data_IF_768964629990
#
_entry.id   IF_768964629990
#
_cell.length_a   1.000
_cell.length_b   1.000
_cell.length_c   1.000
_cell.angle_alpha   90.00
_cell.angle_beta   90.00
_cell.angle_gamma   90.00
#
_symmetry.space_group_name_H-M   'P 1'
#
loop_
_entity.id
_entity.type
_entity.pdbx_description
1 polymer ?
#
# COMPACT_ATOMS: atom_id res chain seq x y z
N UNK A 1 8.02 -22.43 4.09
CA UNK A 1 7.73 -21.25 3.21
C UNK A 1 7.14 -21.59 1.44
N UNK A 2 5.85 -21.71 1.92
CA UNK A 2 5.33 -22.83 0.76
C UNK A 2 5.69 -21.09 -0.42
N UNK A 3 6.13 -20.66 -0.95
CA UNK A 3 6.20 -19.77 -2.68
C UNK A 3 5.00 -19.69 -3.62
N UNK A 4 4.37 -20.81 -3.46
CA UNK A 4 3.21 -21.09 -4.87
C UNK A 4 2.10 -20.80 -3.85
N UNK A 5 1.91 -21.34 -2.33
CA UNK A 5 1.03 -20.62 -1.88
C UNK A 5 0.87 -18.87 -1.68
N UNK A 6 1.60 -18.31 -1.18
CA UNK A 6 2.18 -16.97 -1.20
C UNK A 6 1.90 -16.62 -2.21
N UNK A 7 2.21 -16.52 -3.65
CA UNK A 7 1.34 -16.04 -4.49
C UNK A 7 -0.06 -16.54 -4.65
N UNK A 8 -0.56 -17.53 -4.88
CA UNK A 8 -1.98 -17.55 -4.95
C UNK A 8 -2.55 -16.58 -3.92
N UNK A 9 -2.48 -16.40 -3.02
CA UNK A 9 -3.18 -15.70 -2.14
C UNK A 9 -3.02 -14.48 -2.25
N UNK A 10 -1.84 -13.86 -2.93
CA UNK A 10 -1.83 -12.25 -3.12
C UNK A 10 -2.63 -11.23 -3.94
N UNK A 11 -3.20 -11.77 -5.08
CA UNK A 11 -3.67 -11.24 -5.85
C UNK A 11 -4.94 -11.02 -5.03
N UNK A 12 -6.07 -11.82 -4.36
CA UNK A 12 -7.08 -11.76 -3.92
C UNK A 12 -6.70 -10.94 -2.71
N UNK A 13 -5.55 -11.05 -1.68
CA UNK A 13 -5.00 -9.85 -0.39
C UNK A 13 -5.07 -8.51 -1.02
N UNK A 14 -4.48 -8.22 -2.09
CA UNK A 14 -4.46 -6.96 -2.72
C UNK A 14 -5.70 -6.31 -2.85
N UNK A 15 -6.84 -6.99 -3.79
CA UNK A 15 -8.00 -6.64 -4.22
C UNK A 15 -8.90 -6.13 -2.90
N UNK A 16 -8.93 -7.38 -1.76
CA UNK A 16 -9.64 -7.06 -0.72
C UNK A 16 -8.94 -5.65 0.29
N UNK A 17 -7.98 -5.73 0.15
CA UNK A 17 -7.08 -4.46 0.99
C UNK A 17 -7.13 -3.34 0.29
N UNK A 18 -7.67 -3.42 -1.34
CA UNK A 18 -7.94 -2.11 -1.37
C UNK A 18 -9.19 -1.65 -1.59
N UNK A 19 -10.14 -2.18 -1.20
CA UNK A 19 -11.52 -2.33 -1.33
C UNK A 19 -11.91 -1.61 0.16
N UNK A 20 -11.24 -2.57 1.45
CA UNK A 20 -11.05 -1.81 2.81
C UNK A 20 -10.65 -0.78 2.77
N UNK A 21 -9.44 -0.44 2.13
CA UNK A 21 -8.92 0.92 2.13
C UNK A 21 -9.59 2.08 1.48
N UNK A 22 -10.66 1.62 0.32
CA UNK A 22 -11.32 2.66 -0.07
C UNK A 22 -12.50 2.67 0.86
N UNK A 23 -13.39 2.09 0.86
CA UNK A 23 -14.23 1.79 1.80
C UNK A 23 -14.21 2.54 3.60
N UNK A 24 -12.76 2.26 3.93
CA UNK A 24 -12.70 3.37 5.48
C UNK A 24 -12.34 4.67 5.01
N UNK A 25 -11.46 5.12 4.04
CA UNK A 25 -10.77 6.98 3.74
C UNK A 25 -11.97 7.32 2.86
N UNK A 26 -13.19 6.57 2.12
CA UNK A 26 -14.39 7.29 2.19
C UNK A 26 -15.40 7.80 2.91
N UNK A 27 -15.59 6.69 4.38
CA UNK A 27 -16.44 7.09 5.30
C UNK A 27 -15.61 8.26 6.43
N UNK A 28 -14.27 8.52 6.31
CA UNK A 28 -13.81 9.58 7.37
C UNK A 28 -13.71 10.45 6.31
N UNK A 29 -13.55 10.28 4.75
CA UNK A 29 -13.72 11.96 4.15
C UNK A 29 -15.01 12.16 4.15
N UNK A 30 -16.21 11.24 4.09
CA UNK A 30 -17.65 11.62 3.99
C UNK A 30 -17.85 12.54 5.42
N UNK A 31 -17.41 12.20 6.39
CA UNK A 31 -17.46 12.45 8.28
C UNK A 31 -17.15 13.89 7.72
N UNK A 32 -16.11 14.29 6.84
CA UNK A 32 -15.51 15.70 6.46
C UNK A 32 -16.15 16.55 5.91
N UNK A 33 -17.04 15.96 4.96
CA UNK A 33 -17.68 16.68 4.27
C UNK A 33 -16.63 16.42 2.73
N UNK A 34 -15.78 15.85 2.37
CA UNK A 34 -14.83 15.68 1.76
C UNK A 34 -15.31 14.63 0.07
N UNK A 35 -14.95 14.82 -0.55
CA UNK A 35 -15.37 14.22 -1.90
C UNK A 35 -13.88 13.46 -2.41
N UNK A 36 -14.46 11.82 -2.50
CA UNK A 36 -13.18 10.94 -3.26
C UNK A 36 -13.31 10.97 -4.25
N UNK A 37 -12.19 11.25 -4.94
CA UNK A 37 -12.04 11.77 -6.29
C UNK A 37 -11.61 10.31 -7.16
N UNK A 38 -11.96 10.45 -8.68
CA UNK A 38 -11.88 9.28 -9.37
C UNK A 38 -9.87 8.41 -9.36
N UNK A 39 -9.30 9.32 -9.01
CA UNK A 39 -8.15 8.91 -8.85
C UNK A 39 -7.80 7.75 -7.64
N UNK A 40 -8.90 7.86 -6.75
CA UNK A 40 -8.87 7.16 -5.57
C UNK A 40 -8.47 6.04 -5.40
N UNK A 41 -9.56 4.79 -6.46
CA UNK A 41 -9.21 3.38 -6.99
C UNK A 41 -7.59 2.87 -6.75
N UNK A 42 -6.92 4.34 -7.79
CA UNK A 42 -5.72 4.52 -8.26
C UNK A 42 -4.64 4.16 -7.10
N UNK A 43 -5.07 5.39 -5.92
CA UNK A 43 -3.77 5.47 -4.97
C UNK A 43 -4.31 4.57 -3.86
N UNK A 44 -5.46 3.87 -3.76
CA UNK A 44 -5.36 3.06 -2.75
C UNK A 44 -4.82 1.85 -2.97
N UNK A 45 -4.73 1.52 -4.55
CA UNK A 45 -3.92 0.34 -5.30
C UNK A 45 -2.23 0.63 -5.06
N UNK A 46 -1.91 1.53 -5.23
CA UNK A 46 -0.80 1.86 -5.52
C UNK A 46 -0.18 1.86 -4.10
N UNK A 47 -0.86 1.99 -3.27
CA UNK A 47 -0.52 2.10 -1.31
C UNK A 47 -0.48 0.63 -1.12
N UNK A 48 -1.35 -0.36 -1.38
CA UNK A 48 -1.83 -1.33 -1.26
C UNK A 48 -0.17 -2.44 -1.98
N UNK A 49 0.11 -2.07 -3.03
CA UNK A 49 0.96 -3.04 -3.81
C UNK A 49 2.37 -2.59 -3.40
N UNK A 50 2.38 -1.16 -2.58
CA UNK A 50 3.57 -0.55 -2.22
C UNK A 50 4.21 -1.60 -0.84
N UNK A 51 2.94 -1.89 0.14
CA UNK A 51 3.00 -2.34 1.30
C UNK A 51 3.06 -3.87 0.82
N UNK A 52 2.52 -4.54 0.04
CA UNK A 52 2.69 -5.97 -0.03
C UNK A 52 4.37 -5.75 -0.89
N UNK A 53 5.17 -4.90 -1.58
CA UNK A 53 6.42 -4.94 -2.13
C UNK A 53 7.67 -4.73 -0.90
N UNK A 54 7.14 -4.19 0.48
CA UNK A 54 7.71 -3.89 1.66
C UNK A 54 7.57 -5.47 2.44
N UNK A 55 6.71 -6.22 2.69
CA UNK A 55 6.19 -7.30 2.73
C UNK A 55 7.39 -8.07 2.23
N UNK A 56 7.54 -8.29 0.90
CA UNK A 56 8.40 -9.34 0.19
C UNK A 56 9.74 -9.02 0.63
N UNK A 57 10.05 -7.58 0.92
CA UNK A 57 11.28 -6.94 0.66
C UNK A 57 12.25 -7.82 2.46
N UNK A 58 11.09 -7.64 3.55
CA UNK A 58 11.29 -7.94 4.52
C UNK A 58 11.50 -9.96 5.05
N UNK A 59 10.73 -11.05 3.62
CA UNK A 59 11.08 -11.87 4.03
C UNK A 59 12.23 -12.73 3.87
N UNK A 60 12.26 -13.60 4.49
CA UNK A 60 13.14 -14.66 4.27
C UNK A 60 12.84 -16.33 4.09
N UNK A 61 13.81 -16.38 3.30
CA UNK A 61 15.01 -16.60 2.82
C UNK A 61 15.20 -15.65 0.99
N UNK A 62 16.08 -15.52 1.07
CA UNK A 62 16.32 -14.30 -0.16
C UNK A 62 15.82 -14.99 -1.52
N UNK A 63 16.30 -16.21 -1.46
CA UNK A 63 16.33 -16.63 -3.15
C UNK A 63 14.25 -16.57 -3.33
N UNK A 64 13.49 -16.79 -2.55
CA UNK A 64 12.03 -16.92 -2.67
C UNK A 64 11.34 -15.69 -2.75
N UNK A 65 12.15 -14.48 -2.23
CA UNK A 65 11.85 -13.16 -2.18
C UNK A 65 12.18 -12.54 -3.82
N UNK A 66 13.33 -12.99 -4.68
CA UNK A 66 13.19 -12.62 -5.51
C UNK A 66 12.83 -12.56 -6.60
N UNK A 67 12.13 -13.87 -6.45
CA UNK A 67 11.38 -14.83 -7.89
C UNK A 67 9.87 -14.28 -7.08
N UNK A 68 9.26 -13.94 -6.35
CA UNK A 68 8.00 -13.35 -5.42
C UNK A 68 8.41 -11.75 -6.40
N UNK A 69 9.08 -10.83 -5.99
CA UNK A 69 9.51 -9.96 -5.96
C UNK A 69 9.32 -9.58 -8.02
N UNK A 70 9.82 -10.83 -8.90
CA UNK A 70 9.58 -10.28 -10.21
C UNK A 70 8.16 -11.28 -10.77
N UNK A 71 7.54 -11.83 -9.95
CA UNK A 71 6.12 -12.46 -10.32
C UNK A 71 5.17 -10.95 -9.72
N UNK A 72 5.27 -10.45 -8.48
CA UNK A 72 4.56 -8.96 -8.04
C UNK A 72 4.96 -7.81 -9.49
N UNK A 73 5.59 -7.76 -9.93
CA UNK A 73 6.13 -6.87 -11.06
C UNK A 73 5.18 -6.87 -11.89
N UNK A 74 5.60 -8.39 -12.38
CA UNK A 74 4.96 -8.73 -13.68
C UNK A 74 3.32 -8.86 -13.82
N UNK A 75 2.58 -9.13 -12.57
CA UNK A 75 1.55 -8.63 -12.05
C UNK A 75 0.87 -7.60 -12.12
N UNK A 76 1.50 -6.54 -11.72
CA UNK A 76 1.27 -5.46 -11.63
C UNK A 76 1.21 -4.72 -13.38
N UNK A 77 2.18 -4.99 -13.82
CA UNK A 77 2.16 -4.68 -15.27
C UNK A 77 1.34 -5.55 -15.95
N UNK A 78 0.34 -6.30 -15.42
CA UNK A 78 -0.55 -7.01 -16.43
C UNK A 78 -1.87 -6.12 -16.05
N UNK A 79 -1.94 -6.03 -14.90
CA UNK A 79 -3.25 -4.98 -13.93
C UNK A 79 -2.86 -3.73 -14.71
N UNK A 80 -2.00 -2.85 -14.92
CA UNK A 80 -1.68 -1.54 -15.93
C UNK A 80 -2.00 -1.80 -17.04
N UNK A 81 -1.97 -2.88 -18.21
CA UNK A 81 -2.10 -3.13 -19.57
C UNK A 81 -4.06 -3.58 -18.99
N UNK A 82 -4.32 -3.80 -17.76
CA UNK A 82 -5.89 -3.84 -18.25
C UNK A 82 -7.11 -3.31 -18.08
N UNK A 83 -6.17 -2.55 -16.59
CA UNK A 83 -6.89 -1.21 -16.27
C UNK A 83 -6.44 0.10 -16.49
N UNK A 84 -5.17 0.23 -15.99
CA UNK A 84 -4.46 2.00 -15.79
C UNK A 84 -3.08 1.41 -16.56
N UNK A 85 -2.52 2.18 -17.51
CA UNK A 85 -1.33 2.34 -17.98
C UNK A 85 -0.26 3.05 -17.28
N UNK A 86 -0.70 3.73 -16.14
CA UNK A 86 -0.04 4.81 -15.71
C UNK A 86 0.74 3.08 -14.34
N UNK A 87 -0.46 2.87 -13.58
CA UNK A 87 0.08 2.03 -12.85
C UNK A 87 1.14 1.64 -12.14
N UNK A 88 1.96 1.08 -13.06
CA UNK A 88 3.61 0.34 -13.24
C UNK A 88 4.13 1.70 -13.41
N UNK A 89 4.14 2.52 -13.84
CA UNK A 89 5.08 3.74 -13.78
C UNK A 89 5.12 4.23 -12.97
N UNK A 90 4.30 4.12 -12.00
CA UNK A 90 3.51 5.75 -10.74
C UNK A 90 4.24 4.44 -9.61
N UNK A 91 3.88 3.27 -9.66
CA UNK A 91 4.60 2.09 -8.83
C UNK A 91 5.85 2.37 -8.60
N UNK A 92 6.60 2.05 -9.92
CA UNK A 92 8.34 2.05 -9.33
C UNK A 92 8.55 3.88 -9.41
N UNK A 93 8.00 4.64 -9.60
CA UNK A 93 8.16 5.87 -9.05
C UNK A 93 8.45 6.20 -7.89
N UNK A 94 7.19 5.42 -7.07
CA UNK A 94 7.17 5.45 -5.69
C UNK A 94 8.80 4.30 -4.87
N UNK A 95 8.72 2.98 -5.67
CA UNK A 95 9.90 2.48 -4.68
C UNK A 95 11.22 3.32 -4.96
N UNK A 96 11.23 3.75 -6.40
CA UNK A 96 12.61 4.88 -6.41
C UNK A 96 12.57 6.06 -5.28
N UNK A 97 11.56 6.40 -5.00
CA UNK A 97 11.31 8.15 -4.07
C UNK A 97 11.93 6.91 -2.87
N UNK A 98 11.00 6.11 -2.46
CA UNK A 98 11.61 5.50 -0.96
C UNK A 98 12.81 5.14 -1.05
N UNK A 99 13.09 4.44 -2.28
CA UNK A 99 14.71 3.57 -1.71
C UNK A 99 15.42 4.74 -1.47
N UNK A 100 15.55 6.27 -2.72
CA UNK A 100 16.33 7.36 -2.28
C UNK A 100 16.04 7.84 -0.90
N UNK A 101 15.81 7.60 -0.19
CA UNK A 101 14.77 8.90 1.01
C UNK A 101 15.26 7.54 2.31
N UNK A 102 15.05 6.26 2.25
CA UNK A 102 15.26 5.29 3.14
C UNK A 102 15.93 4.04 2.59
N UNK A 103 17.26 3.65 2.91
CA UNK A 103 17.93 2.99 2.53
C UNK A 103 17.63 1.26 2.71
N UNK A 104 16.01 1.44 3.72
CA UNK A 104 15.63 -0.10 4.03
C UNK A 104 14.05 0.25 4.47
N UNK A 105 13.13 -0.15 4.25
CA UNK A 105 11.81 0.28 4.54
C UNK A 105 11.23 -1.36 5.10
N UNK A 106 11.50 -1.09 6.50
CA UNK A 106 11.59 -2.56 7.52
C UNK A 106 10.22 -2.71 8.28
N UNK A 107 9.55 -3.60 7.93
CA UNK A 107 8.75 -3.66 8.95
C UNK A 107 9.21 -3.70 10.48
N UNK A 108 8.55 -2.69 11.28
CA UNK A 108 8.95 -2.77 12.66
C UNK A 108 7.36 -3.86 13.86
N UNK A 109 7.82 -4.59 14.15
CA UNK A 109 6.75 -5.00 15.39
C UNK A 109 6.34 -4.24 16.93
N UNK A 110 5.38 -3.75 16.12
CA UNK A 110 4.44 -2.70 17.73
C UNK A 110 3.54 -3.67 18.23
N UNK A 111 3.12 -3.09 19.47
CA UNK A 111 1.92 -3.91 20.17
C UNK A 111 0.42 -4.31 19.53
N UNK A 112 0.51 -3.36 18.43
CA UNK A 112 -0.76 -3.49 16.78
C UNK A 112 -0.44 -4.68 15.98
N UNK A 113 1.03 -4.92 16.01
CA UNK A 113 1.33 -6.38 14.53
C UNK A 113 2.76 -5.81 14.19
N UNK A 114 2.13 -5.62 12.84
CA UNK A 114 3.54 -5.08 11.93
C UNK A 114 3.22 -3.89 11.12
N UNK A 115 4.32 -2.65 11.51
CA UNK A 115 4.25 -1.75 10.97
C UNK A 115 5.30 -1.03 9.84
N UNK A 116 4.38 -0.42 8.90
CA UNK A 116 5.53 0.16 8.07
C UNK A 116 5.78 1.53 8.80
N UNK A 117 7.09 2.03 8.68
CA UNK A 117 6.76 3.62 9.14
C UNK A 117 6.51 4.13 8.49
N UNK A 118 5.28 4.40 9.10
CA UNK A 118 4.63 5.58 8.31
C UNK A 118 4.08 6.79 8.85
N UNK A 119 4.51 8.13 8.31
CA UNK A 119 4.40 9.20 9.16
C UNK A 119 3.39 9.89 8.63
N UNK A 120 2.57 10.97 9.25
CA UNK A 120 1.79 12.26 8.93
C UNK A 120 2.13 13.19 7.34
N UNK A 121 3.55 12.79 7.13
CA UNK A 121 4.03 13.20 5.64
C UNK A 121 3.45 12.17 4.74
N UNK A 122 3.74 11.10 4.77
CA UNK A 122 2.54 10.30 3.71
C UNK A 122 1.42 10.04 3.82
N UNK A 123 0.59 10.25 4.90
CA UNK A 123 -0.98 10.69 5.16
C UNK A 123 -1.22 11.71 4.29
N UNK A 124 -0.32 13.08 4.30
CA UNK A 124 -1.00 13.89 3.35
C UNK A 124 -0.54 13.78 2.19
N UNK A 125 0.38 12.74 2.00
CA UNK A 125 0.80 13.01 0.51
C UNK A 125 -0.04 11.83 0.12
N UNK A 126 -0.65 10.72 0.28
CA UNK A 126 -1.67 9.83 -0.23
C UNK A 126 -3.20 10.38 -0.18
N UNK A 127 -3.58 11.33 1.10
CA UNK A 127 -4.95 12.11 0.45
C UNK A 127 -4.62 13.34 -0.36
N UNK A 128 -3.76 14.01 -0.99
CA UNK A 128 -3.31 14.73 -2.10
C UNK A 128 -3.36 14.20 -3.08
N UNK A 129 -3.34 12.69 -3.29
CA UNK A 129 -2.95 12.15 -4.47
C UNK A 129 -4.60 11.30 -4.87
N UNK A 130 -5.31 11.83 -3.57
CA UNK A 130 -6.46 10.82 -3.56
C UNK A 130 -7.66 12.10 -3.76
N UNK A 131 -7.50 13.10 -3.25
CA UNK A 131 -8.21 13.93 -3.60
C UNK A 131 -7.22 15.67 -3.41
N UNK A 132 -7.13 15.99 -4.29
CA UNK A 132 -6.83 17.62 -4.42
C UNK A 132 -7.61 18.44 -3.37
N UNK A 133 -9.06 18.59 -2.65
CA UNK A 133 -9.49 19.17 -1.76
C UNK A 133 -8.97 18.73 -0.65
N UNK A 134 -8.06 17.31 -0.27
CA UNK A 134 -7.70 17.46 0.84
C UNK A 134 -6.76 17.49 1.05
N UNK A 135 -6.24 18.49 0.28
CA UNK A 135 -4.40 19.04 0.74
C UNK A 135 -4.20 19.67 1.78
N UNK A 136 -5.35 21.03 2.01
CA UNK A 136 -5.28 21.40 3.33
C UNK A 136 -5.96 20.53 4.46
N UNK A 137 -6.35 19.01 4.42
CA UNK A 137 -6.89 18.45 5.49
C UNK A 137 -6.12 18.86 6.73
N UNK A 138 -7.40 18.90 8.03
CA UNK A 138 -6.93 19.00 9.56
C UNK A 138 -6.11 18.10 9.70
N UNK A 139 -5.65 18.20 11.13
CA UNK A 139 -4.43 17.33 11.56
C UNK A 139 -5.31 16.46 12.02
N UNK A 140 -6.27 16.51 12.78
CA UNK A 140 -7.26 14.73 13.02
C UNK A 140 -7.18 14.11 12.19
N UNK A 141 -7.76 14.97 10.55
CA UNK A 141 -7.60 14.09 9.38
C UNK A 141 -6.81 12.72 9.32
N UNK A 142 -5.63 13.98 9.71
CA UNK A 142 -4.46 13.26 8.98
C UNK A 142 -3.88 12.00 9.69
N UNK A 143 -4.29 11.95 11.10
CA UNK A 143 -3.86 11.07 12.30
C UNK A 143 -5.11 10.04 12.14
N UNK A 144 -6.40 9.95 11.77
CA UNK A 144 -7.27 8.97 11.63
C UNK A 144 -6.90 8.57 9.92
N UNK A 145 -6.51 9.18 8.79
CA UNK A 145 -6.35 8.16 7.25
C UNK A 145 -4.55 7.60 7.95
N UNK A 146 -3.57 8.31 8.92
CA UNK A 146 -2.45 7.54 9.31
C UNK A 146 -2.61 6.19 9.32
N UNK A 147 -4.04 6.05 10.83
CA UNK A 147 -4.50 4.95 11.53
C UNK A 147 -4.71 3.81 10.26
N UNK A 148 -5.44 4.33 9.96
CA UNK A 148 -6.45 2.77 8.58
C UNK A 148 -5.00 2.48 7.63
N UNK A 149 -4.30 3.03 7.29
CA UNK A 149 -2.99 3.35 6.22
C UNK A 149 -2.09 1.75 6.88
N UNK A 150 -1.57 2.44 8.38
CA UNK A 150 -0.85 1.48 9.29
C UNK A 150 -1.69 0.01 9.10
N UNK A 151 -2.81 0.27 9.95
CA UNK A 151 -3.94 -0.93 9.66
C UNK A 151 -3.87 -2.15 8.50
N UNK A 152 -3.92 -1.15 7.23
CA UNK A 152 -4.04 -2.10 5.91
C UNK A 152 -2.59 -2.29 5.52
N UNK A 153 -2.18 -1.58 5.84
CA UNK A 153 -0.44 -2.13 5.21
C UNK A 153 0.29 -3.37 6.29
N UNK A 154 -0.45 -3.29 7.63
CA UNK A 154 0.09 -4.51 8.39
C UNK A 154 -0.45 -5.67 8.34
N UNK A 155 -2.16 -5.81 7.60
CA UNK A 155 -2.74 -6.87 7.47
C UNK A 155 -1.84 -7.60 5.99
N UNK A 156 -1.23 -6.74 4.99
CA UNK A 156 -0.55 -7.28 3.89
C UNK A 156 0.25 -8.15 4.40
N UNK A 157 1.34 -7.17 5.01
CA UNK A 157 2.73 -7.44 5.63
C UNK A 157 2.66 -9.58 6.64
N UNK A 158 1.46 -9.29 7.64
CA UNK A 158 0.78 -10.12 8.75
C UNK A 158 0.72 -11.35 7.41
N UNK A 159 0.22 -11.11 6.25
CA UNK A 159 -0.32 -12.39 5.44
C UNK A 159 1.10 -12.55 4.61
N UNK A 160 2.08 -12.02 4.13
CA UNK A 160 3.12 -12.47 3.58
C UNK A 160 4.26 -12.76 4.44
N UNK A 161 4.45 -12.86 5.60
CA UNK A 161 5.38 -12.86 6.56
C UNK A 161 4.77 -14.37 7.43
N UNK A 162 3.64 -14.82 7.50
CA UNK A 162 3.07 -15.75 8.41
C UNK A 162 3.12 -17.13 7.49
N UNK A 163 3.41 -16.63 6.07
CA UNK A 163 3.17 -17.99 5.13
C UNK A 163 4.59 -19.00 5.05
#
# INVERSE_FOLDING_TARGET
>A
MNFVRVWRRMPPLVDSQVALLQDEIGQVLDSQGLAVSATAHRESTLFVLWSVHAGLMNMRPGISRSVLLWLHKRKIAQTAKARDRQLLALYERRVIEVMFVVKNIVFERTEQGLALPLSRRTAKMFLKNLSPEAANAPVDLLDDVLLILRRRSSACAGKLLAA
#
